data_IF_400922238076
#
_entry.id   IF_400922238076
#
_cell.length_a   1.000
_cell.length_b   1.000
_cell.length_c   1.000
_cell.angle_alpha   90.00
_cell.angle_beta   90.00
_cell.angle_gamma   90.00
#
_symmetry.space_group_name_H-M   'P 1'
#
loop_
_entity.id
_entity.type
_entity.pdbx_description
1 polymer ?
#
# COMPACT_ATOMS: atom_id res chain seq x y z
N UNK A 1 21.87 -13.80 -11.19
CA UNK A 1 20.24 -14.53 -11.01
C UNK A 1 19.92 -13.38 -11.38
N UNK A 2 18.76 -12.65 -12.38
CA UNK A 2 18.48 -11.46 -12.79
C UNK A 2 16.61 -11.57 -12.49
N UNK A 3 16.95 -11.75 -10.86
CA UNK A 3 15.35 -11.90 -10.05
C UNK A 3 14.82 -11.02 -9.92
N UNK A 4 13.40 -10.04 -10.35
CA UNK A 4 12.42 -10.83 -10.58
C UNK A 4 12.15 -10.40 -11.72
N UNK A 5 11.74 -10.85 -12.67
CA UNK A 5 11.22 -11.01 -14.25
C UNK A 5 10.24 -9.48 -14.56
N UNK A 6 11.06 -8.88 -15.61
CA UNK A 6 10.09 -7.77 -15.78
C UNK A 6 8.74 -7.30 -16.15
N UNK A 7 8.24 -8.27 -16.34
CA UNK A 7 6.62 -9.12 -16.22
C UNK A 7 6.22 -8.89 -14.71
N UNK A 8 6.84 -9.75 -14.09
CA UNK A 8 6.49 -9.91 -12.99
C UNK A 8 6.54 -8.26 -12.03
N UNK A 9 7.88 -7.39 -12.10
CA UNK A 9 7.84 -6.31 -11.91
C UNK A 9 6.51 -4.95 -12.14
N UNK A 10 6.33 -5.29 -12.98
CA UNK A 10 5.45 -4.51 -13.91
C UNK A 10 3.98 -4.78 -13.42
N UNK A 11 3.25 -6.18 -12.91
CA UNK A 11 2.30 -6.45 -12.50
C UNK A 11 1.94 -6.08 -10.83
N UNK A 12 3.17 -6.18 -10.52
CA UNK A 12 3.00 -6.20 -8.71
C UNK A 12 3.35 -4.30 -8.47
N UNK A 13 3.87 -3.68 -9.65
CA UNK A 13 3.93 -2.18 -9.78
C UNK A 13 2.57 -1.16 -9.97
N UNK A 14 1.56 -2.52 -10.93
CA UNK A 14 0.10 -2.17 -11.37
C UNK A 14 -0.24 -1.88 -10.13
N UNK A 15 -0.29 -3.41 -9.72
CA UNK A 15 -1.05 -3.84 -8.31
C UNK A 15 -0.71 -2.84 -7.53
N UNK A 16 0.41 -2.32 -7.05
CA UNK A 16 0.80 -1.06 -6.20
C UNK A 16 0.28 0.44 -6.36
N UNK A 17 -0.04 0.38 -7.34
CA UNK A 17 -0.34 1.92 -8.08
C UNK A 17 -2.05 1.86 -7.75
N UNK A 18 -2.56 0.49 -7.75
CA UNK A 18 -3.74 0.49 -7.84
C UNK A 18 -4.31 1.02 -5.97
N UNK A 19 -3.70 0.02 -5.72
CA UNK A 19 -4.22 0.00 -4.27
C UNK A 19 -3.67 0.99 -3.48
N UNK A 20 -1.85 2.01 -3.51
CA UNK A 20 -2.51 2.99 -3.18
C UNK A 20 -3.42 3.90 -3.67
N UNK A 21 -4.37 4.05 -4.75
CA UNK A 21 -5.27 4.92 -5.19
C UNK A 21 -6.56 4.40 -4.31
N UNK A 22 -6.69 3.23 -3.98
CA UNK A 22 -7.93 2.81 -3.30
C UNK A 22 -7.79 2.59 -1.81
N UNK A 23 -6.60 2.68 -1.28
CA UNK A 23 -6.79 2.54 0.18
C UNK A 23 -7.16 3.88 0.92
N UNK A 24 -6.65 5.06 0.51
CA UNK A 24 -7.65 6.66 1.07
C UNK A 24 -9.23 7.03 1.26
N UNK A 25 -9.94 5.85 0.26
CA UNK A 25 -11.23 6.11 -0.07
C UNK A 25 -11.50 4.77 0.73
N UNK A 26 -11.42 3.43 0.77
CA UNK A 26 -11.58 2.52 1.13
C UNK A 26 -10.96 2.10 3.40
N UNK A 27 -10.41 2.28 3.32
CA UNK A 27 -9.14 2.05 4.71
C UNK A 27 -10.36 1.77 5.53
N UNK A 28 -11.29 1.80 5.91
CA UNK A 28 -12.32 2.11 6.67
C UNK A 28 -13.26 1.24 6.89
N UNK A 29 -13.27 0.13 5.54
CA UNK A 29 -14.07 -1.09 4.91
C UNK A 29 -13.37 -2.09 6.12
N UNK A 30 -14.16 -2.94 6.77
CA UNK A 30 -13.92 -4.30 7.34
C UNK A 30 -13.72 -5.14 6.00
N UNK A 31 -13.03 -5.75 6.02
CA UNK A 31 -12.72 -6.94 5.02
C UNK A 31 -11.75 -6.38 3.61
N UNK A 32 -11.13 -5.52 3.72
CA UNK A 32 -10.35 -4.40 2.61
C UNK A 32 -8.80 -5.44 2.42
N UNK A 33 -8.90 -6.33 2.29
CA UNK A 33 -7.53 -7.03 2.27
C UNK A 33 -8.11 -8.17 1.42
N UNK A 34 -8.82 -8.54 1.31
CA UNK A 34 -9.99 -9.73 0.87
C UNK A 34 -10.70 -9.11 -0.37
N UNK A 35 -11.43 -7.88 0.01
CA UNK A 35 -11.91 -7.46 -1.52
C UNK A 35 -10.92 -6.71 -2.28
N UNK A 36 -9.49 -5.72 -2.01
CA UNK A 36 -8.49 -5.87 -2.83
C UNK A 36 -8.00 -7.26 -3.35
N UNK A 37 -7.73 -8.44 -2.88
CA UNK A 37 -7.73 -9.85 -3.91
C UNK A 37 -8.63 -9.65 -4.62
N UNK A 38 -10.07 -9.61 -4.53
CA UNK A 38 -10.84 -9.99 -5.38
C UNK A 38 -10.70 -9.06 -6.33
N UNK A 39 -10.60 -7.68 -6.77
CA UNK A 39 -10.33 -6.49 -6.85
C UNK A 39 -9.11 -6.94 -8.49
N UNK A 40 -8.30 -7.00 -7.73
CA UNK A 40 -7.30 -7.10 -8.41
C UNK A 40 -6.85 -8.62 -9.31
N UNK A 41 -7.86 -9.82 -8.62
CA UNK A 41 -7.49 -11.06 -9.55
C UNK A 41 -8.70 -10.63 -10.95
N UNK A 42 -9.82 -10.33 -10.65
CA UNK A 42 -10.31 -9.62 -11.70
C UNK A 42 -10.14 -8.19 -12.76
N UNK A 43 -9.05 -7.58 -12.29
CA UNK A 43 -8.75 -6.47 -13.09
C UNK A 43 -7.44 -6.31 -14.12
N UNK A 44 -6.50 -7.19 -13.17
CA UNK A 44 -5.33 -8.09 -13.82
C UNK A 44 -4.82 -9.04 -14.06
N UNK A 45 -4.38 -9.76 -14.78
CA UNK A 45 -3.95 -11.10 -15.91
C UNK A 45 -2.71 -11.22 -15.11
N UNK A 46 -3.69 -12.30 -13.62
CA UNK A 46 -2.05 -12.72 -12.76
C UNK A 46 -1.91 -14.02 -13.40
N UNK A 47 -1.60 -14.25 -14.32
CA UNK A 47 -1.31 -15.91 -14.86
C UNK A 47 0.20 -15.74 -14.83
N UNK A 48 0.41 -14.84 -14.88
CA UNK A 48 2.36 -14.61 -15.24
C UNK A 48 2.96 -15.21 -13.47
N UNK A 49 1.43 -14.99 -12.36
CA UNK A 49 2.09 -16.20 -10.97
C UNK A 49 1.30 -17.04 -10.89
N UNK A 50 0.57 -18.00 -11.98
CA UNK A 50 0.46 -19.04 -11.97
C UNK A 50 1.65 -20.30 -12.23
N UNK A 51 2.09 -21.03 -11.25
CA UNK A 51 2.60 -21.97 -11.74
C UNK A 51 2.79 -23.25 -11.47
N UNK A 52 2.78 -24.28 -13.13
CA UNK A 52 2.37 -25.40 -12.74
C UNK A 52 2.76 -26.38 -12.03
N UNK A 53 3.46 -26.30 -11.12
CA UNK A 53 3.62 -27.12 -10.06
C UNK A 53 3.12 -27.00 -8.53
N UNK A 54 2.64 -25.60 -8.61
CA UNK A 54 1.09 -25.46 -7.84
C UNK A 54 -0.37 -25.20 -7.68
N UNK A 55 -0.97 -25.52 -7.10
CA UNK A 55 -2.43 -25.20 -7.29
C UNK A 55 -2.97 -23.83 -7.58
N UNK A 56 -4.03 -23.39 -8.40
CA UNK A 56 -4.77 -22.06 -8.81
C UNK A 56 -5.01 -21.58 -7.48
N UNK A 57 -4.93 -22.18 -6.24
CA UNK A 57 -4.89 -21.37 -5.15
C UNK A 57 -3.29 -20.86 -4.90
N UNK A 58 -2.68 -20.91 -5.39
CA UNK A 58 -1.08 -20.14 -5.18
C UNK A 58 -1.45 -18.56 -5.73
N UNK A 59 -1.46 -18.64 -6.77
CA UNK A 59 -1.52 -17.39 -7.36
C UNK A 59 -2.61 -16.66 -6.34
N UNK A 60 -3.64 -17.01 -5.91
CA UNK A 60 -4.52 -16.78 -5.12
C UNK A 60 -3.78 -15.64 -3.41
N UNK A 61 -2.63 -16.46 -3.03
CA UNK A 61 -1.78 -16.75 -2.28
C UNK A 61 -0.75 -15.60 -1.98
N UNK A 62 -0.19 -15.75 -3.28
CA UNK A 62 0.99 -14.41 -3.75
C UNK A 62 0.06 -13.03 -3.67
N UNK A 63 -1.65 -13.22 -4.50
CA UNK A 63 -1.84 -11.84 -4.65
C UNK A 63 -2.18 -11.39 -3.53
N UNK A 64 -2.93 -12.37 -2.40
CA UNK A 64 -2.80 -11.93 -1.28
C UNK A 64 -1.60 -11.46 -0.11
N UNK A 65 -0.33 -12.08 -0.54
CA UNK A 65 0.73 -11.67 0.36
C UNK A 65 1.00 -10.12 0.09
N UNK A 66 1.12 -9.76 -1.36
CA UNK A 66 1.38 -8.70 -2.17
C UNK A 66 0.57 -7.66 -1.53
N UNK A 67 -0.70 -7.87 -1.21
CA UNK A 67 -2.09 -6.74 -1.24
C UNK A 67 -1.67 -6.75 0.12
N UNK A 68 -1.56 -7.99 1.04
CA UNK A 68 -1.07 -7.29 2.69
C UNK A 68 -0.20 -6.75 3.08
N UNK A 69 0.75 -6.54 2.41
CA UNK A 69 2.29 -6.33 2.53
C UNK A 69 1.70 -4.80 2.17
N UNK A 70 1.15 -4.10 0.98
CA UNK A 70 0.98 -3.19 0.69
C UNK A 70 0.27 -2.38 1.48
N UNK A 71 -1.40 -2.92 2.06
CA UNK A 71 -2.28 -2.40 3.06
C UNK A 71 -1.10 -2.07 4.59
N UNK A 72 -0.68 -2.88 5.15
CA UNK A 72 0.31 -3.33 6.15
C UNK A 72 1.12 -1.91 5.65
N UNK A 73 2.20 -1.60 5.31
CA UNK A 73 2.80 -0.46 4.90
C UNK A 73 2.29 0.61 4.33
N UNK A 74 1.22 0.55 4.05
CA UNK A 74 0.61 2.05 4.05
C UNK A 74 0.18 2.82 5.06
N UNK A 75 -0.87 1.75 6.12
CA UNK A 75 -1.13 1.51 7.39
C UNK A 75 0.42 2.26 8.37
N UNK A 76 1.35 1.41 8.32
CA UNK A 76 2.22 2.04 9.17
C UNK A 76 2.78 3.22 8.87
N UNK A 77 2.77 3.99 7.58
CA UNK A 77 3.02 5.26 6.86
C UNK A 77 2.68 6.19 7.92
N UNK A 78 0.72 6.13 7.59
CA UNK A 78 -0.17 6.64 8.21
C UNK A 78 -0.15 6.83 9.93
N UNK A 79 0.80 5.94 10.49
CA UNK A 79 0.81 5.72 11.83
C UNK A 79 2.24 6.74 12.06
N UNK A 80 3.00 6.27 11.42
CA UNK A 80 4.20 7.26 11.53
C UNK A 80 4.40 8.91 11.34
N UNK A 81 3.36 8.97 10.44
CA UNK A 81 2.79 10.78 10.25
C UNK A 81 2.17 11.04 11.48
N UNK A 82 1.33 10.19 12.22
CA UNK A 82 0.43 10.66 13.27
C UNK A 82 1.50 10.48 14.27
N UNK A 83 2.39 9.82 14.52
CA UNK A 83 3.34 9.86 15.35
C UNK A 83 4.58 11.10 15.15
N UNK A 84 4.85 12.05 14.22
CA UNK A 84 5.48 12.26 13.85
C UNK A 84 7.33 12.21 13.70
N UNK A 85 6.65 10.56 13.38
CA UNK A 85 8.20 9.97 13.45
C UNK A 85 9.02 9.87 11.73
N UNK A 86 7.81 10.28 10.84
CA UNK A 86 8.03 10.68 9.38
C UNK A 86 7.36 12.25 9.11
N UNK A 87 8.16 12.52 8.01
CA UNK A 87 7.45 13.88 7.60
C UNK A 87 6.64 13.48 6.21
N UNK A 88 5.64 14.40 6.44
CA UNK A 88 5.09 14.27 5.18
C UNK A 88 5.99 14.75 3.94
N UNK A 89 5.85 13.89 2.80
CA UNK A 89 6.94 14.77 1.68
C UNK A 89 6.31 15.30 0.53
N UNK A 90 7.23 16.29 -0.26
CA UNK A 90 6.70 17.19 -0.83
C UNK A 90 6.65 16.27 -2.27
N UNK A 91 5.15 16.34 -2.65
CA UNK A 91 4.93 15.68 -3.97
C UNK A 91 4.05 14.43 -3.73
N UNK A 92 3.64 14.32 -2.08
CA UNK A 92 2.84 13.07 -1.41
C UNK A 92 1.23 14.00 -1.79
N UNK A 93 0.26 13.03 -2.19
CA UNK A 93 -1.17 13.37 -2.64
C UNK A 93 -2.15 12.70 -2.52
N UNK A 94 -1.46 11.71 -1.13
CA UNK A 94 -2.70 11.10 -0.65
C UNK A 94 -3.09 12.02 0.77
N UNK A 95 -4.71 11.60 0.47
CA UNK A 95 -5.08 12.47 1.51
C UNK A 95 -4.94 12.41 3.03
N UNK A 96 -5.26 11.08 2.92
CA UNK A 96 -5.21 10.51 4.55
C UNK A 96 -3.87 10.64 5.30
N UNK A 97 -2.70 10.43 4.74
CA UNK A 97 -1.43 10.85 4.85
C UNK A 97 -1.28 12.44 5.47
N UNK A 98 -2.17 12.83 4.43
CA UNK A 98 -2.26 14.90 4.57
C UNK A 98 -3.27 15.00 5.85
N UNK A 99 -4.07 14.70 6.16
CA UNK A 99 -4.50 14.84 7.25
C UNK A 99 -3.96 14.30 8.54
N UNK A 100 -3.12 13.04 8.46
CA UNK A 100 -2.34 12.47 9.80
C UNK A 100 -1.10 13.43 9.88
N UNK A 101 -0.36 14.10 9.07
CA UNK A 101 0.30 15.22 9.32
C UNK A 101 0.07 16.21 9.69
N UNK A 102 -1.20 16.60 8.99
CA UNK A 102 -1.80 18.34 9.91
C UNK A 102 -2.40 17.76 11.15
N UNK A 103 -2.54 16.84 11.48
CA UNK A 103 -3.13 16.07 13.14
C UNK A 103 -2.03 16.52 14.24
N UNK A 104 -0.80 15.49 13.54
CA UNK A 104 0.11 16.02 14.23
C UNK A 104 0.68 17.31 14.52
N UNK A 105 0.93 17.92 13.39
CA UNK A 105 1.18 19.61 13.79
C UNK A 105 0.13 20.14 14.49
N UNK A 106 -0.82 20.26 14.87
CA UNK A 106 -1.48 20.56 15.45
C UNK A 106 -1.90 20.64 16.82
N UNK A 107 -1.76 18.97 17.38
CA UNK A 107 -1.61 18.35 19.02
C UNK A 107 0.22 18.01 19.31
N UNK A 108 0.94 18.32 18.82
CA UNK A 108 2.07 17.65 19.10
C UNK A 108 2.43 18.81 19.80
N UNK A 109 2.68 18.29 20.93
CA UNK A 109 3.40 19.41 21.95
C UNK A 109 4.91 19.58 21.50
N UNK A 110 5.68 18.95 21.13
CA UNK A 110 6.76 19.32 19.99
C UNK A 110 6.92 20.16 19.04
N UNK A 111 6.90 21.72 19.20
CA UNK A 111 6.80 22.21 17.82
C UNK A 111 8.34 21.45 17.78
N UNK A 112 8.43 21.20 16.33
CA UNK A 112 9.49 21.41 15.49
C UNK A 112 9.89 22.77 15.53
N UNK A 113 11.14 23.79 16.46
CA UNK A 113 11.76 24.82 15.78
C UNK A 113 12.53 24.16 14.87
N UNK A 114 12.41 24.97 13.47
CA UNK A 114 13.14 25.19 12.49
C UNK A 114 13.86 26.13 12.89
N UNK A 115 15.36 25.92 13.14
CA UNK A 115 16.34 26.66 13.44
C UNK A 115 16.95 27.49 12.44
N UNK A 116 16.44 28.89 12.67
CA UNK A 116 17.05 29.58 11.64
C UNK A 116 18.68 29.37 10.94
#
# INVERSE_FOLDING_TARGET
LKYPAQQFRLLVHKIMVYVGQQLPSKCHSLGIGDLLVNEVMALFDTKQLHCPQHDEQYTKKITKSIITLLVNHWCCDVNRLLRGKRMFQQGEKDPIKKLAHIWYSKHSKKKVIRGK
#
